data_IF_989493068000
#
_entry.id   IF_989493068000
#
_cell.length_a   1.000
_cell.length_b   1.000
_cell.length_c   1.000
_cell.angle_alpha   90.00
_cell.angle_beta   90.00
_cell.angle_gamma   90.00
#
_symmetry.space_group_name_H-M   'P 1'
#
loop_
_entity.id
_entity.type
_entity.pdbx_description
1 polymer ?
#
# COMPACT_ATOMS: atom_id res chain seq x y z
N UNK A 1 25.39 27.69 -63.98
CA UNK A 1 24.42 28.31 -63.25
C UNK A 1 23.51 26.79 -62.58
N UNK A 2 22.60 26.02 -63.01
CA UNK A 2 22.36 24.86 -62.39
C UNK A 2 22.72 24.37 -61.64
N UNK A 3 23.58 23.47 -61.59
CA UNK A 3 24.51 22.90 -60.54
C UNK A 3 24.83 23.42 -59.09
N UNK A 4 24.73 24.88 -59.35
CA UNK A 4 25.67 25.48 -57.62
C UNK A 4 24.48 25.70 -57.09
N UNK A 5 22.99 26.29 -57.78
CA UNK A 5 21.84 25.89 -57.33
C UNK A 5 21.21 24.91 -56.66
N UNK A 6 21.67 23.82 -57.11
CA UNK A 6 21.49 22.29 -56.55
C UNK A 6 22.23 22.32 -55.16
N UNK A 7 23.43 22.70 -55.24
CA UNK A 7 24.05 22.07 -54.15
C UNK A 7 24.23 23.28 -52.48
N UNK A 8 23.20 24.94 -53.04
CA UNK A 8 22.90 25.82 -52.13
C UNK A 8 21.61 25.06 -51.12
N UNK A 9 20.52 24.47 -52.12
CA UNK A 9 19.51 23.82 -51.74
C UNK A 9 19.31 22.39 -50.91
N UNK A 10 20.37 21.34 -51.43
CA UNK A 10 20.89 20.23 -50.65
C UNK A 10 21.65 20.81 -49.19
N UNK A 11 22.22 21.62 -48.79
CA UNK A 11 23.31 22.27 -48.06
C UNK A 11 22.03 23.38 -47.24
N UNK A 12 20.78 24.03 -47.60
CA UNK A 12 19.68 24.55 -47.30
C UNK A 12 18.98 23.36 -45.95
N UNK A 13 18.87 22.57 -47.04
CA UNK A 13 18.25 21.48 -46.04
C UNK A 13 18.76 20.69 -45.17
N UNK A 14 20.32 20.62 -45.11
CA UNK A 14 20.74 19.59 -43.96
C UNK A 14 20.92 20.39 -42.75
N UNK A 15 20.91 21.72 -42.96
CA UNK A 15 21.09 22.78 -41.15
C UNK A 15 19.46 23.15 -41.08
N UNK A 16 18.46 22.71 -42.01
CA UNK A 16 17.38 23.41 -41.35
C UNK A 16 17.02 21.57 -40.24
N UNK A 17 17.64 20.50 -40.72
CA UNK A 17 16.90 19.30 -39.81
C UNK A 17 17.41 19.28 -38.46
N UNK A 18 18.68 19.69 -37.96
CA UNK A 18 18.91 19.56 -36.71
C UNK A 18 18.62 20.70 -35.96
N UNK A 19 17.76 21.61 -36.27
CA UNK A 19 17.46 22.63 -35.60
C UNK A 19 15.80 22.57 -35.35
N UNK A 20 14.78 21.79 -35.70
CA UNK A 20 13.56 21.28 -36.29
C UNK A 20 13.59 20.24 -34.63
N UNK A 21 14.16 19.54 -34.33
CA UNK A 21 14.02 18.75 -33.71
C UNK A 21 13.89 19.18 -31.86
N UNK A 22 14.35 20.41 -31.72
CA UNK A 22 14.10 20.99 -30.07
C UNK A 22 12.96 22.01 -30.11
N UNK A 23 12.44 22.37 -31.25
CA UNK A 23 11.15 23.48 -31.22
C UNK A 23 9.91 22.52 -30.75
N UNK A 24 9.48 21.71 -30.73
CA UNK A 24 8.61 20.83 -29.89
C UNK A 24 8.87 19.72 -28.80
N UNK A 25 10.08 20.16 -28.01
CA UNK A 25 10.22 19.77 -27.13
C UNK A 25 10.16 20.43 -25.71
N UNK A 26 9.16 20.11 -24.90
CA UNK A 26 9.04 20.68 -23.43
C UNK A 26 10.09 20.32 -22.46
N UNK A 27 11.40 20.31 -22.77
CA UNK A 27 12.65 20.13 -22.70
C UNK A 27 13.31 21.37 -22.06
N UNK A 28 13.93 21.76 -20.52
CA UNK A 28 14.24 22.95 -20.53
C UNK A 28 15.98 22.40 -19.92
N UNK A 29 17.07 23.07 -20.57
CA UNK A 29 18.26 22.70 -19.74
C UNK A 29 18.48 23.06 -18.61
N UNK A 30 18.90 22.43 -17.72
CA UNK A 30 19.34 22.84 -16.36
C UNK A 30 20.69 22.63 -16.00
N UNK A 31 21.17 23.01 -15.02
CA UNK A 31 22.66 22.50 -14.64
C UNK A 31 22.16 21.71 -12.96
N UNK A 32 22.63 20.54 -12.92
CA UNK A 32 22.06 19.69 -11.55
C UNK A 32 23.79 18.92 -11.00
N UNK A 33 23.81 18.97 -10.05
CA UNK A 33 25.05 18.57 -9.42
C UNK A 33 24.79 16.51 -9.04
N UNK A 34 25.16 16.01 -9.44
CA UNK A 34 25.49 14.43 -8.55
C UNK A 34 26.23 14.51 -7.49
N UNK A 35 25.17 13.73 -6.71
CA UNK A 35 25.46 13.68 -5.48
C UNK A 35 25.89 12.55 -4.89
N UNK A 36 26.99 12.25 -4.69
CA UNK A 36 27.93 10.77 -4.35
C UNK A 36 28.30 10.80 -2.89
N UNK A 37 27.37 11.88 -2.29
CA UNK A 37 27.62 11.12 -0.50
C UNK A 37 26.18 10.96 -0.09
N UNK A 38 25.11 10.74 -0.88
CA UNK A 38 24.32 10.36 -0.53
C UNK A 38 23.49 8.55 -0.72
N UNK A 39 23.43 7.89 0.18
CA UNK A 39 23.19 6.79 0.73
C UNK A 39 21.79 6.27 1.08
N UNK A 40 21.08 4.92 0.56
CA UNK A 40 19.81 4.45 0.28
C UNK A 40 20.15 3.01 1.78
N UNK A 41 19.34 3.42 2.61
CA UNK A 41 19.04 2.25 3.20
C UNK A 41 16.98 1.69 2.75
N UNK A 42 16.88 0.78 2.66
CA UNK A 42 15.14 -0.02 2.86
C UNK A 42 15.29 -0.96 3.79
N UNK A 43 14.00 -0.61 4.67
CA UNK A 43 13.93 -1.64 5.39
C UNK A 43 15.10 -2.06 6.88
N UNK A 44 16.14 -0.99 6.46
CA UNK A 44 17.09 -1.00 7.48
C UNK A 44 18.16 -2.30 6.76
N UNK A 45 18.56 -2.42 5.72
CA UNK A 45 19.38 -2.34 4.76
C UNK A 45 19.70 -1.81 3.55
N UNK A 46 21.28 -1.58 3.59
CA UNK A 46 22.09 -0.35 2.87
C UNK A 46 21.58 -1.36 1.25
N UNK A 47 21.47 -0.37 0.77
CA UNK A 47 20.97 -0.36 -0.95
C UNK A 47 22.17 0.22 -1.81
N UNK A 48 21.96 -0.13 -3.34
CA UNK A 48 22.73 0.43 -4.16
C UNK A 48 21.89 0.81 -5.31
N UNK A 49 21.71 2.44 -5.85
CA UNK A 49 21.08 2.16 -7.38
C UNK A 49 21.89 2.16 -8.22
N UNK A 50 20.90 1.00 -9.05
CA UNK A 50 21.34 0.24 -10.32
C UNK A 50 20.40 0.67 -11.21
N UNK A 51 21.08 0.80 -12.50
CA UNK A 51 19.80 0.70 -13.61
C UNK A 51 19.77 -0.75 -14.21
N UNK A 52 18.82 -1.06 -15.25
CA UNK A 52 17.87 -2.91 -15.24
C UNK A 52 19.73 -3.49 -15.93
N UNK A 53 21.00 -2.91 -16.61
CA UNK A 53 22.29 -2.84 -16.73
C UNK A 53 23.13 -2.97 -16.22
N UNK A 54 22.90 -2.78 -14.45
CA UNK A 54 23.42 -3.38 -13.24
C UNK A 54 24.59 -1.64 -12.93
N UNK A 55 24.37 -1.37 -13.94
CA UNK A 55 25.38 0.32 -13.78
C UNK A 55 24.83 0.92 -12.74
N UNK A 56 25.89 1.85 -11.82
CA UNK A 56 25.55 2.55 -10.88
C UNK A 56 24.81 3.58 -11.00
N UNK A 57 23.74 3.67 -10.56
CA UNK A 57 22.88 5.32 -11.07
C UNK A 57 23.04 6.47 -9.06
N UNK A 58 23.23 7.37 -9.50
CA UNK A 58 24.10 8.59 -8.47
C UNK A 58 22.98 9.71 -8.38
N UNK A 59 22.44 9.64 -7.46
CA UNK A 59 21.44 10.88 -7.22
C UNK A 59 21.22 12.44 -7.81
N UNK A 60 20.73 12.98 -8.33
CA UNK A 60 20.76 14.31 -8.15
C UNK A 60 20.68 15.42 -7.58
N UNK A 61 21.00 16.34 -7.73
CA UNK A 61 20.48 17.28 -6.15
C UNK A 61 20.70 19.05 -7.49
N UNK A 62 19.18 19.43 -7.32
CA UNK A 62 18.91 20.59 -7.66
C UNK A 62 18.01 21.69 -7.17
N UNK A 63 18.58 22.92 -6.55
CA UNK A 63 17.76 24.31 -5.76
C UNK A 63 17.53 23.05 -4.73
N UNK A 64 18.35 22.53 -3.90
CA UNK A 64 17.85 21.96 -2.92
C UNK A 64 17.55 20.31 -2.57
N UNK A 65 16.79 20.29 -3.59
CA UNK A 65 16.06 19.09 -3.88
C UNK A 65 16.63 17.65 -3.92
N UNK A 66 16.25 16.62 -3.81
CA UNK A 66 17.53 15.34 -4.34
C UNK A 66 16.42 14.36 -4.94
N UNK A 67 16.46 13.84 -6.30
CA UNK A 67 15.63 14.23 -7.16
C UNK A 67 16.66 12.16 -7.59
N UNK A 68 15.72 11.23 -7.76
CA UNK A 68 15.98 9.79 -7.55
C UNK A 68 15.33 9.50 -9.05
N UNK A 69 16.36 8.64 -10.15
CA UNK A 69 15.38 7.42 -10.79
C UNK A 69 14.49 6.80 -10.30
N UNK A 70 13.22 7.03 -10.94
CA UNK A 70 12.15 6.60 -10.15
C UNK A 70 11.83 4.84 -10.91
N UNK A 71 12.89 4.44 -11.62
CA UNK A 71 12.54 2.84 -11.79
C UNK A 71 13.84 2.11 -10.89
N UNK A 72 14.74 2.55 -10.25
CA UNK A 72 16.00 2.10 -9.51
C UNK A 72 15.09 2.00 -8.12
N UNK A 73 14.21 3.13 -7.76
CA UNK A 73 13.19 3.24 -6.32
C UNK A 73 12.30 2.51 -6.43
N UNK A 74 11.55 2.30 -7.91
CA UNK A 74 10.76 1.14 -7.72
C UNK A 74 11.11 -0.38 -7.64
N UNK A 75 12.37 -0.56 -8.15
CA UNK A 75 12.85 -2.22 -8.43
C UNK A 75 13.06 -2.14 -6.56
N UNK A 76 13.67 -1.46 -5.87
CA UNK A 76 13.58 -1.72 -4.50
C UNK A 76 12.40 -1.54 -3.96
N UNK A 77 11.36 -0.69 -3.94
CA UNK A 77 10.16 -0.90 -2.83
C UNK A 77 9.11 -1.76 -4.00
N UNK A 78 9.30 -2.60 -4.66
CA UNK A 78 7.77 -3.20 -5.38
C UNK A 78 7.06 -2.57 -6.31
N UNK A 79 7.33 -0.99 -6.00
CA UNK A 79 6.16 -0.23 -6.96
C UNK A 79 6.47 -0.63 -8.12
N UNK A 80 5.10 -0.52 -9.47
CA UNK A 80 5.63 -0.51 -11.08
C UNK A 80 5.71 1.00 -11.27
N UNK A 81 6.25 0.31 -12.12
CA UNK A 81 6.38 2.19 -13.12
C UNK A 81 6.40 1.78 -14.98
N UNK A 82 5.25 2.02 -14.85
CA UNK A 82 5.31 2.39 -16.40
C UNK A 82 5.56 3.20 -16.94
N UNK A 83 5.87 3.83 -18.51
CA UNK A 83 5.64 5.02 -19.41
C UNK A 83 5.25 4.65 -20.57
N UNK A 84 4.19 5.83 -20.47
CA UNK A 84 3.73 5.74 -22.21
C UNK A 84 4.47 7.00 -22.68
N UNK A 85 4.74 6.23 -23.73
CA UNK A 85 5.51 7.24 -24.66
C UNK A 85 5.04 8.08 -25.85
N UNK A 86 3.44 7.49 -25.99
CA UNK A 86 2.86 8.51 -26.95
C UNK A 86 1.85 9.46 -25.92
N UNK A 87 1.29 9.54 -24.94
CA UNK A 87 1.37 10.48 -23.76
C UNK A 87 1.83 10.92 -22.75
N UNK A 88 3.38 10.82 -23.13
CA UNK A 88 4.42 11.20 -21.88
C UNK A 88 4.27 11.17 -20.82
N UNK A 89 3.48 9.81 -20.48
CA UNK A 89 2.81 10.18 -18.68
C UNK A 89 3.50 9.21 -18.18
N UNK A 90 3.91 9.08 -17.22
CA UNK A 90 4.73 8.05 -16.19
C UNK A 90 3.50 7.56 -15.26
N UNK A 91 3.28 6.36 -15.17
CA UNK A 91 2.28 5.80 -14.35
C UNK A 91 3.31 4.49 -13.31
N UNK A 92 2.49 5.34 -11.86
CA UNK A 92 3.04 4.71 -11.11
C UNK A 92 1.22 4.08 -10.16
N UNK A 93 2.46 2.56 -10.35
CA UNK A 93 1.41 1.71 -9.77
C UNK A 93 1.67 1.05 -8.79
N UNK A 94 1.69 1.35 -7.45
CA UNK A 94 1.79 1.26 -6.38
C UNK A 94 1.25 -0.23 -6.19
N UNK A 95 1.82 -1.02 -5.68
CA UNK A 95 1.12 -2.34 -5.15
C UNK A 95 -0.29 -2.06 -4.54
N UNK A 96 -0.92 -1.53 -4.98
CA UNK A 96 -2.52 -1.54 -4.52
C UNK A 96 -2.83 -3.25 -4.22
N UNK A 97 -2.74 -3.09 -2.80
CA UNK A 97 -3.19 -4.31 -1.84
C UNK A 97 -4.52 -4.31 -2.38
N UNK A 98 -4.82 -5.24 -3.33
CA UNK A 98 -5.97 -5.09 -4.16
C UNK A 98 -5.93 -6.49 -4.98
N UNK A 99 -4.71 -7.00 -6.00
CA UNK A 99 -5.09 -8.05 -6.63
C UNK A 99 -3.39 -8.80 -6.52
N UNK A 100 -3.38 -9.48 -6.47
CA UNK A 100 -2.10 -10.47 -6.00
C UNK A 100 -1.48 -10.27 -4.84
N UNK A 101 -2.21 -10.91 -3.87
CA UNK A 101 -0.76 -11.21 -2.86
C UNK A 101 -0.39 -12.39 -3.32
N UNK A 102 0.63 -12.93 -2.93
CA UNK A 102 1.37 -14.45 -3.03
C UNK A 102 0.51 -15.56 -2.27
N UNK A 103 0.29 -16.18 -3.26
CA UNK A 103 -0.85 -17.86 -2.50
C UNK A 103 -0.11 -18.27 -1.72
N UNK A 104 0.45 -17.71 -1.03
CA UNK A 104 1.15 -18.46 0.20
C UNK A 104 1.12 -17.79 1.92
N UNK A 105 0.70 -16.62 1.92
CA UNK A 105 0.50 -15.82 2.92
C UNK A 105 -0.62 -16.48 3.52
N UNK A 106 -1.45 -16.53 3.03
CA UNK A 106 -2.83 -16.82 3.83
C UNK A 106 -3.68 -17.92 4.35
N UNK A 107 -4.63 -17.71 4.95
CA UNK A 107 -4.96 -19.40 5.20
C UNK A 107 -6.85 -18.84 5.93
N UNK A 108 -7.72 -19.69 5.21
CA UNK A 108 -8.79 -19.47 5.81
C UNK A 108 -9.07 -20.12 7.11
N UNK A 109 -9.77 -19.05 8.02
CA UNK A 109 -9.83 -19.91 9.49
C UNK A 109 -11.23 -20.61 9.44
N UNK A 110 -10.83 -22.31 9.84
CA UNK A 110 -11.71 -22.85 10.30
C UNK A 110 -11.90 -23.43 11.70
N UNK A 111 -12.51 -22.00 12.39
CA UNK A 111 -13.12 -22.26 13.62
C UNK A 111 -14.31 -23.67 13.89
N UNK A 112 -13.26 -24.30 14.59
CA UNK A 112 -13.81 -25.64 15.37
C UNK A 112 -15.36 -25.63 16.05
N UNK A 113 -15.90 -26.50 16.63
CA UNK A 113 -16.79 -26.36 17.11
C UNK A 113 -16.88 -25.92 18.63
N UNK A 114 -16.02 -25.97 19.22
CA UNK A 114 -15.58 -25.30 20.56
C UNK A 114 -15.06 -23.95 20.52
N UNK A 115 -14.27 -23.56 19.39
CA UNK A 115 -14.13 -21.88 19.38
C UNK A 115 -15.14 -21.69 18.68
N UNK A 116 -16.14 -21.63 17.49
CA UNK A 116 -17.30 -21.33 17.85
C UNK A 116 -18.52 -20.74 18.67
N UNK A 117 -18.27 -21.92 19.41
CA UNK A 117 -19.23 -21.74 20.81
C UNK A 117 -18.54 -20.97 21.63
N UNK A 118 -17.13 -20.82 22.05
CA UNK A 118 -16.64 -19.60 22.95
C UNK A 118 -16.79 -18.48 21.87
N UNK A 119 -16.81 -18.00 20.91
CA UNK A 119 -17.12 -17.06 19.97
C UNK A 119 -18.44 -16.35 19.90
N UNK A 120 -19.62 -17.33 20.35
CA UNK A 120 -20.81 -16.69 20.24
C UNK A 120 -21.24 -16.66 21.83
N UNK A 121 -20.57 -17.23 23.08
CA UNK A 121 -20.84 -16.97 24.37
C UNK A 121 -20.12 -15.63 25.06
N UNK A 122 -19.09 -15.40 24.37
CA UNK A 122 -18.20 -13.88 24.44
C UNK A 122 -19.05 -12.64 23.45
N UNK A 123 -20.13 -13.08 22.82
CA UNK A 123 -20.62 -12.06 21.95
C UNK A 123 -22.37 -11.80 22.82
N UNK A 124 -22.72 -13.53 23.28
CA UNK A 124 -23.79 -13.35 24.46
C UNK A 124 -24.10 -12.47 25.89
N UNK A 125 -22.31 -12.51 25.85
CA UNK A 125 -22.24 -11.97 27.03
C UNK A 125 -21.92 -10.16 27.00
N UNK A 126 -22.59 -9.95 25.82
CA UNK A 126 -22.83 -8.58 25.55
C UNK A 126 -23.75 -7.76 24.96
N UNK A 127 -25.01 -7.48 26.00
CA UNK A 127 -26.40 -6.77 25.78
C UNK A 127 -26.44 -6.58 24.19
N UNK A 128 -27.50 -7.30 23.57
CA UNK A 128 -27.67 -6.76 22.17
C UNK A 128 -26.86 -7.51 21.05
N UNK A 129 -25.88 -7.70 21.40
CA UNK A 129 -24.67 -8.64 20.50
C UNK A 129 -25.62 -9.78 20.08
N UNK A 130 -26.72 -10.25 19.04
CA UNK A 130 -26.95 -11.71 19.14
C UNK A 130 -25.63 -11.53 17.67
N UNK A 131 -25.96 -11.04 16.88
CA UNK A 131 -24.96 -12.05 16.06
C UNK A 131 -23.45 -11.73 15.95
N UNK A 132 -22.77 -12.49 16.25
CA UNK A 132 -21.40 -12.96 16.29
C UNK A 132 -20.69 -12.73 14.77
N UNK A 133 -19.60 -11.93 14.70
CA UNK A 133 -18.24 -11.73 14.18
C UNK A 133 -17.43 -11.78 14.13
N UNK A 134 -16.56 -12.78 12.35
CA UNK A 134 -15.43 -12.85 13.03
C UNK A 134 -14.75 -12.68 11.39
N UNK A 135 -13.18 -12.88 11.36
CA UNK A 135 -12.81 -12.57 10.11
C UNK A 135 -12.71 -14.04 9.71
N UNK A 136 -13.05 -14.54 8.28
CA UNK A 136 -12.46 -15.63 7.56
C UNK A 136 -11.23 -15.60 7.48
N UNK A 137 -10.68 -15.15 7.20
CA UNK A 137 -8.60 -14.98 6.37
C UNK A 137 -8.04 -14.69 7.50
N UNK A 138 -6.87 -15.13 8.04
CA UNK A 138 -5.50 -14.90 8.51
C UNK A 138 -4.21 -15.07 8.28
N UNK A 139 -3.08 -14.06 8.57
CA UNK A 139 -2.14 -14.44 7.64
C UNK A 139 -1.65 -15.83 8.05
N UNK A 140 -0.93 -16.62 7.56
CA UNK A 140 -0.33 -17.89 8.03
C UNK A 140 0.23 -18.47 9.20
N UNK A 141 1.15 -17.26 9.53
CA UNK A 141 1.66 -17.00 10.73
C UNK A 141 1.19 -16.94 11.21
N UNK A 142 -0.51 -16.16 11.81
CA UNK A 142 -1.12 -16.27 12.57
C UNK A 142 -2.08 -17.55 13.67
N UNK A 143 -2.81 -17.31 14.43
CA UNK A 143 -3.45 -18.32 15.20
C UNK A 143 -4.53 -17.66 15.67
N UNK A 144 -5.79 -17.82 15.67
CA UNK A 144 -6.80 -17.68 16.79
C UNK A 144 -6.60 -18.43 18.22
N UNK A 145 -6.48 -17.50 19.30
CA UNK A 145 -6.11 -17.91 20.38
C UNK A 145 -8.04 -17.65 21.46
N UNK A 146 -8.12 -16.80 21.66
CA UNK A 146 -9.51 -17.07 22.20
C UNK A 146 -10.48 -15.92 21.92
N UNK A 147 -11.70 -16.09 22.02
CA UNK A 147 -13.00 -14.50 22.46
C UNK A 147 -13.46 -14.23 23.89
N UNK A 148 -13.17 -12.90 24.20
CA UNK A 148 -13.91 -12.14 25.42
C UNK A 148 -14.05 -11.31 25.44
N UNK A 149 -15.52 -10.93 25.93
CA UNK A 149 -16.49 -10.23 26.00
C UNK A 149 -15.50 -8.75 26.94
N UNK A 150 -15.82 -7.62 26.79
CA UNK A 150 -15.02 -6.59 27.82
C UNK A 150 -16.41 -5.69 28.17
N UNK A 151 -16.12 -4.31 27.79
CA UNK A 151 -16.70 -3.13 28.87
C UNK A 151 -17.27 -2.30 26.88
N UNK A 152 -16.56 -2.76 25.86
CA UNK A 152 -16.48 -1.82 24.58
C UNK A 152 -16.75 -2.77 23.93
N UNK A 153 -16.95 -3.94 23.73
CA UNK A 153 -17.52 -5.09 23.09
C UNK A 153 -16.70 -6.58 23.11
N UNK A 154 -16.50 -7.10 21.93
CA UNK A 154 -16.10 -8.48 22.25
C UNK A 154 -14.75 -8.31 21.33
N UNK A 155 -13.47 -9.49 22.09
CA UNK A 155 -12.15 -8.74 21.48
C UNK A 155 -12.42 -10.32 20.92
N UNK A 156 -12.27 -10.52 19.74
CA UNK A 156 -11.20 -11.82 19.29
C UNK A 156 -9.39 -11.97 19.53
N UNK A 157 -9.11 -12.48 20.03
CA UNK A 157 -7.06 -12.15 20.29
C UNK A 157 -7.24 -13.55 19.18
N UNK A 158 -5.67 -13.12 18.50
CA UNK A 158 -5.09 -13.84 17.69
C UNK A 158 -3.71 -13.67 18.33
N UNK A 159 -2.61 -14.45 17.87
CA UNK A 159 -1.07 -14.46 18.43
C UNK A 159 -0.58 -12.87 17.97
N UNK A 160 -0.86 -12.84 16.68
CA UNK A 160 -0.49 -11.40 16.12
C UNK A 160 -1.31 -10.17 15.77
N UNK A 161 -2.71 -10.41 16.30
CA UNK A 161 -3.44 -9.68 16.03
C UNK A 161 -4.85 -9.77 16.73
N UNK A 162 -5.72 -8.30 17.40
CA UNK A 162 -7.10 -8.61 17.94
C UNK A 162 -8.11 -7.56 16.91
N UNK A 163 -8.91 -8.36 17.07
CA UNK A 163 -10.20 -7.74 16.00
C UNK A 163 -11.36 -7.52 17.30
N UNK A 164 -11.85 -6.40 16.89
CA UNK A 164 -12.36 -5.94 18.28
C UNK A 164 -14.30 -5.66 17.50
N UNK A 165 -15.12 -6.07 18.25
CA UNK A 165 -16.39 -5.74 17.57
C UNK A 165 -17.60 -4.94 18.73
N UNK A 166 -17.40 -3.75 18.12
CA UNK A 166 -18.31 -2.82 19.15
C UNK A 166 -19.74 -2.38 18.51
N UNK A 167 -19.84 -1.80 19.53
CA UNK A 167 -21.35 -1.12 19.11
C UNK A 167 -20.89 0.64 19.05
N UNK A 168 -19.61 0.63 19.52
CA UNK A 168 -19.30 2.49 19.63
C UNK A 168 -18.08 2.75 18.59
N UNK A 169 -18.38 3.41 17.73
CA UNK A 169 -17.14 4.23 16.75
C UNK A 169 -16.13 5.47 17.61
N UNK A 170 -14.87 4.83 18.03
CA UNK A 170 -14.17 5.67 18.91
C UNK A 170 -12.88 6.06 17.63
N UNK A 171 -13.35 6.33 16.72
CA UNK A 171 -12.02 6.86 15.37
C UNK A 171 -12.77 8.25 15.67
N UNK A 172 -13.58 8.69 15.86
CA UNK A 172 -13.85 10.13 15.98
C UNK A 172 -13.31 11.17 16.85
N UNK A 173 -12.84 10.35 17.57
CA UNK A 173 -12.04 11.18 18.86
C UNK A 173 -10.59 11.27 18.64
N UNK A 174 -10.18 11.08 17.35
CA UNK A 174 -8.59 10.67 17.03
C UNK A 174 -8.15 11.47 15.51
N UNK A 175 -7.42 12.11 15.24
CA UNK A 175 -6.97 12.30 13.79
C UNK A 175 -6.66 10.95 13.16
N UNK A 176 -7.30 11.09 12.05
CA UNK A 176 -7.52 9.55 10.98
C UNK A 176 -7.17 9.68 9.60
N UNK A 177 -6.86 8.31 9.03
CA UNK A 177 -6.59 9.00 7.44
C UNK A 177 -7.54 7.80 6.97
N UNK A 178 -8.57 8.23 6.47
CA UNK A 178 -9.24 7.21 5.17
C UNK A 178 -9.01 6.78 4.01
N UNK A 179 -9.33 5.22 4.28
CA UNK A 179 -8.85 4.47 3.20
C UNK A 179 -10.17 3.51 2.54
N UNK A 180 -10.19 3.14 1.55
CA UNK A 180 -11.14 2.39 0.60
C UNK A 180 -10.13 0.94 0.75
N UNK A 181 -10.78 -0.09 1.42
CA UNK A 181 -10.82 -1.57 1.51
C UNK A 181 -11.36 -1.79 0.05
N UNK A 182 -10.82 -3.51 -0.41
CA UNK A 182 -10.88 -3.67 -1.43
C UNK A 182 -12.45 -4.19 -1.98
N UNK A 183 -13.10 -4.59 -0.96
CA UNK A 183 -14.42 -4.13 -0.72
C UNK A 183 -15.36 -3.53 -1.23
N UNK A 184 -14.93 -2.30 -1.04
CA UNK A 184 -15.36 -0.86 -1.66
C UNK A 184 -15.87 -0.72 -0.16
N UNK A 185 -15.67 -1.03 1.39
CA UNK A 185 -15.82 -0.19 2.81
C UNK A 185 -14.91 0.48 2.95
N UNK A 186 -15.52 1.86 3.36
CA UNK A 186 -14.48 3.01 3.90
C UNK A 186 -14.41 2.60 5.41
N UNK A 187 -12.91 2.76 5.07
CA UNK A 187 -12.04 2.39 7.29
C UNK A 187 -11.16 3.74 6.98
N UNK A 188 -10.77 3.90 8.55
CA UNK A 188 -9.81 4.72 9.16
C UNK A 188 -9.13 4.08 9.95
N UNK A 189 -7.31 4.94 9.27
CA UNK A 189 -6.44 4.34 10.26
C UNK A 189 -6.06 5.59 11.03
N UNK A 190 -6.42 5.26 12.53
CA UNK A 190 -6.43 5.88 13.81
C UNK A 190 -5.11 5.09 14.83
N UNK A 191 -4.59 6.44 15.74
CA UNK A 191 -3.25 5.70 16.42
C UNK A 191 -3.92 6.52 17.73
N UNK A 192 -4.63 5.70 18.56
CA UNK A 192 -5.04 6.32 20.04
C UNK A 192 -3.59 6.25 21.24
N UNK A 193 -2.44 5.55 21.18
CA UNK A 193 -1.67 5.56 21.54
C UNK A 193 -0.49 5.20 20.84
N UNK A 194 0.25 4.09 21.11
CA UNK A 194 1.28 3.45 19.76
C UNK A 194 0.49 2.45 19.02
N UNK A 195 0.01 1.91 18.89
CA UNK A 195 -0.70 1.19 18.07
C UNK A 195 -1.90 1.78 17.19
N UNK A 196 -1.26 1.60 15.80
CA UNK A 196 -2.50 1.70 14.65
C UNK A 196 -3.04 1.01 14.42
N UNK A 197 -4.76 1.56 14.72
CA UNK A 197 -5.96 0.39 14.64
C UNK A 197 -6.38 0.96 13.12
N UNK A 198 -7.14 -0.03 12.80
CA UNK A 198 -8.08 0.23 11.32
C UNK A 198 -9.69 -0.03 11.32
N UNK A 199 -10.42 0.75 11.99
CA UNK A 199 -11.73 1.33 11.90
C UNK A 199 -12.59 1.23 11.28
N UNK A 200 -13.82 0.22 10.49
CA UNK A 200 -14.35 0.24 10.08
C UNK A 200 -16.23 0.04 10.33
N UNK A 201 -17.41 0.37 9.56
CA UNK A 201 -18.39 -0.15 9.94
C UNK A 201 -18.95 -1.36 9.26
N UNK A 202 -19.73 -2.12 9.72
CA UNK A 202 -19.87 -3.42 9.30
C UNK A 202 -21.51 -3.72 10.22
N UNK A 203 -22.92 -3.60 9.34
CA UNK A 203 -23.93 -3.58 10.08
C UNK A 203 -24.03 -2.60 10.86
N UNK A 204 -24.64 -2.60 11.89
CA UNK A 204 -25.18 -1.42 13.15
C UNK A 204 -23.18 -1.72 13.82
N UNK A 205 -22.37 -2.38 13.66
CA UNK A 205 -20.97 -2.82 14.59
C UNK A 205 -19.83 -1.74 14.13
N UNK A 206 -19.45 -1.31 14.64
CA UNK A 206 -17.90 -1.45 14.49
C UNK A 206 -16.67 -1.86 14.38
N UNK A 207 -15.86 -2.68 13.76
CA UNK A 207 -15.11 -3.29 13.80
C UNK A 207 -13.57 -2.42 13.81
N UNK A 208 -13.12 -3.28 14.90
CA UNK A 208 -11.22 -2.44 15.12
C UNK A 208 -10.33 -3.30 14.84
N UNK A 209 -9.42 -3.22 13.97
CA UNK A 209 -8.17 -4.25 14.03
C UNK A 209 -6.79 -3.30 14.12
N UNK A 210 -6.27 -4.40 15.12
CA UNK A 210 -4.53 -4.24 15.23
C UNK A 210 -3.81 -5.00 15.01
N UNK A 211 -2.62 -4.89 15.16
CA UNK A 211 -1.48 -6.21 15.48
C UNK A 211 -0.52 -5.26 16.46
N UNK A 212 -0.94 -5.68 17.72
CA UNK A 212 -0.13 -5.33 19.04
C UNK A 212 1.55 -4.98 18.89
N UNK A 213 2.00 -6.13 18.58
CA UNK A 213 3.32 -6.97 18.29
C UNK A 213 4.13 -6.04 17.14
N UNK A 214 3.41 -5.27 15.91
CA UNK A 214 3.41 -4.99 14.84
C UNK A 214 4.16 -5.72 13.77
N UNK A 215 3.78 -7.10 13.82
CA UNK A 215 4.08 -7.90 12.88
C UNK A 215 3.26 -8.46 11.82
N UNK A 216 1.88 -7.66 11.66
CA UNK A 216 1.05 -7.29 10.35
C UNK A 216 1.27 -6.38 10.16
N UNK A 217 1.49 -6.01 8.93
CA UNK A 217 1.55 -4.90 7.80
C UNK A 217 -0.03 -4.36 7.74
N UNK A 218 0.14 -3.06 7.30
CA UNK A 218 -1.16 -1.91 7.09
C UNK A 218 -2.20 -3.15 6.52
N UNK A 219 -1.38 -3.52 5.07
CA UNK A 219 -1.74 -4.13 4.17
C UNK A 219 -2.20 -4.85 4.74
N UNK A 220 -1.96 -6.25 5.40
CA UNK A 220 -2.44 -7.32 6.19
C UNK A 220 -3.91 -6.91 6.86
N UNK A 221 -3.54 -6.23 7.85
CA UNK A 221 -4.85 -5.95 8.80
C UNK A 221 -6.11 -5.66 7.28
N UNK A 222 -5.85 -4.98 6.62
CA UNK A 222 -7.22 -4.35 5.45
C UNK A 222 -7.59 -5.66 4.81
N UNK A 223 -6.80 -6.55 4.29
CA UNK A 223 -7.37 -7.91 4.03
C UNK A 223 -8.11 -8.92 5.11
N UNK A 224 -7.57 -9.04 6.47
CA UNK A 224 -8.42 -8.92 7.54
C UNK A 224 -9.45 -8.79 7.63
N UNK A 225 -9.73 -7.49 7.79
CA UNK A 225 -10.76 -6.19 7.76
C UNK A 225 -12.05 -6.70 6.74
N UNK A 226 -11.83 -7.19 5.03
CA UNK A 226 -12.17 -7.55 3.94
C UNK A 226 -12.88 -8.93 4.57
N UNK A 227 -12.62 -9.54 5.29
CA UNK A 227 -12.71 -11.09 5.46
C UNK A 227 -13.56 -11.02 6.67
N UNK A 228 -13.92 -10.16 7.56
CA UNK A 228 -14.65 -10.10 8.42
C UNK A 228 -16.23 -10.22 8.24
N UNK A 229 -16.63 -11.65 8.37
CA UNK A 229 -18.32 -11.31 8.43
C UNK A 229 -18.99 -12.02 9.71
N UNK A 230 -20.24 -12.31 9.77
CA UNK A 230 -21.68 -12.90 10.42
C UNK A 230 -20.99 -14.24 10.53
N UNK A 231 -20.45 -14.77 11.94
CA UNK A 231 -19.67 -16.46 11.85
C UNK A 231 -20.95 -17.05 12.19
N UNK A 232 -21.51 -18.05 10.71
CA UNK A 232 -21.93 -19.03 10.57
C UNK A 232 -21.83 -20.42 11.41
N UNK A 233 -22.50 -21.45 12.04
CA UNK A 233 -22.21 -22.92 11.96
C UNK A 233 -21.68 -23.51 10.73
N UNK A 234 -21.04 -24.06 11.25
CA UNK A 234 -20.67 -24.86 9.83
C UNK A 234 -20.97 -26.69 10.61
#
# INVERSE_FOLDING_TARGET
MKKTLLSAIVLGMTLSGAAGVYAGSKLEKINVYLNHGITFQVNGSDQSLTDSNGNKLVPITYQNTTYLPVRAISDMTGINVGYDAASQQIRLKTKQTGDSQPAGEWTTINYNKAQIKAIKEAYADFESFETAYAPKQMAKTDSYVKAVASSDGVNLIFKHMTVNVSPRDYSSDYKFKEVKLSNGVSAKWYTPSKTPLLGFKLDDRTVTISSPDGTLSSSQIEQVAVSVAKLTDN
#
